data_IF_913885121172
#
_entry.id   IF_913885121172
#
_cell.length_a   1.000
_cell.length_b   1.000
_cell.length_c   1.000
_cell.angle_alpha   90.00
_cell.angle_beta   90.00
_cell.angle_gamma   90.00
#
_symmetry.space_group_name_H-M   'P 1'
#
loop_
_entity.id
_entity.type
_entity.pdbx_description
1 polymer ?
2 non-polymer ?
3 water ?
#
# COMPACT_ATOMS: atom_id res chain seq x y z
N UNK A 1 0.64 21.03 5.85
CA UNK A 1 1.75 20.10 5.48
C UNK A 1 2.82 20.79 4.66
N UNK A 2 4.02 20.21 4.68
CA UNK A 2 5.13 20.65 3.82
C UNK A 2 5.33 19.63 2.71
N UNK A 3 5.68 20.10 1.52
CA UNK A 3 5.99 19.18 0.43
C UNK A 3 7.49 18.93 0.37
N UNK A 4 7.88 17.69 0.62
CA UNK A 4 9.28 17.32 0.66
C UNK A 4 9.65 16.48 -0.55
N UNK A 5 10.88 16.65 -1.02
CA UNK A 5 11.39 15.91 -2.18
C UNK A 5 12.78 15.38 -1.90
N UNK A 6 12.93 14.08 -2.08
CA UNK A 6 14.20 13.40 -1.81
C UNK A 6 14.70 12.69 -3.06
N UNK A 7 15.90 13.06 -3.49
CA UNK A 7 16.54 12.42 -4.64
C UNK A 7 17.28 11.19 -4.17
N UNK A 8 16.79 10.01 -4.56
CA UNK A 8 17.40 8.74 -4.14
C UNK A 8 18.31 8.17 -5.23
N UNK A 9 18.13 8.65 -6.46
CA UNK A 9 18.94 8.28 -7.63
C UNK A 9 18.88 9.46 -8.59
N UNK A 10 19.89 9.61 -9.48
CA UNK A 10 19.88 10.73 -10.43
C UNK A 10 18.53 11.01 -11.09
N UNK A 11 17.78 9.96 -11.43
CA UNK A 11 16.49 10.12 -12.10
C UNK A 11 15.28 9.72 -11.25
N UNK A 12 15.50 9.38 -10.00
CA UNK A 12 14.39 9.03 -9.10
C UNK A 12 14.30 9.98 -7.90
N UNK A 13 13.23 10.75 -7.87
CA UNK A 13 12.96 11.67 -6.77
C UNK A 13 11.64 11.29 -6.13
N UNK A 14 11.65 11.12 -4.80
CA UNK A 14 10.45 10.74 -4.06
C UNK A 14 9.85 11.93 -3.32
N UNK A 15 8.54 12.10 -3.48
CA UNK A 15 7.79 13.18 -2.86
C UNK A 15 7.03 12.69 -1.62
N UNK A 16 6.92 13.54 -0.61
CA UNK A 16 6.15 13.25 0.58
C UNK A 16 5.56 14.52 1.17
N UNK A 17 4.51 14.36 1.95
CA UNK A 17 3.91 15.46 2.68
C UNK A 17 4.28 15.28 4.15
N UNK A 18 4.79 16.35 4.75
CA UNK A 18 5.36 16.28 6.09
C UNK A 18 4.62 17.17 7.08
N UNK A 19 4.28 16.61 8.23
CA UNK A 19 3.56 17.33 9.28
C UNK A 19 3.89 16.78 10.65
N UNK A 20 4.17 17.69 11.58
CA UNK A 20 4.39 17.33 12.98
C UNK A 20 5.83 17.22 13.41
N UNK A 21 6.02 17.06 14.72
CA UNK A 21 7.33 16.82 15.30
C UNK A 21 7.28 15.58 16.19
N UNK A 22 8.44 14.97 16.41
CA UNK A 22 8.56 13.76 17.22
C UNK A 22 9.17 12.63 16.42
N UNK A 23 9.00 11.38 16.90
CA UNK A 23 9.52 10.22 16.18
C UNK A 23 8.97 10.13 14.76
N UNK A 24 9.84 9.80 13.80
CA UNK A 24 9.48 9.74 12.38
C UNK A 24 8.56 8.57 12.05
N UNK A 25 7.45 8.88 11.40
CA UNK A 25 6.49 7.86 10.96
C UNK A 25 6.25 8.00 9.45
N UNK A 26 6.69 7.01 8.69
CA UNK A 26 6.58 6.99 7.24
C UNK A 26 5.36 6.19 6.79
N UNK A 27 4.42 6.86 6.12
CA UNK A 27 3.18 6.22 5.68
C UNK A 27 3.24 5.88 4.19
N UNK A 28 2.96 4.62 3.88
CA UNK A 28 3.09 4.10 2.51
C UNK A 28 1.76 3.58 1.96
N UNK A 29 1.22 4.30 0.98
CA UNK A 29 -0.10 4.00 0.40
C UNK A 29 -0.11 2.78 -0.52
N UNK A 30 -1.31 2.36 -0.91
CA UNK A 30 -1.49 1.22 -1.82
C UNK A 30 -1.83 1.61 -3.24
N UNK A 31 -2.35 0.64 -3.98
CA UNK A 31 -2.75 0.82 -5.39
C UNK A 31 -4.27 0.96 -5.51
N UNK A 32 -4.74 1.92 -6.34
CA UNK A 32 -3.95 2.96 -6.99
C UNK A 32 -4.21 4.28 -6.25
N UNK A 33 -3.36 4.60 -5.29
CA UNK A 33 -3.68 5.66 -4.36
C UNK A 33 -2.69 6.84 -4.36
N UNK A 34 -2.45 7.42 -3.19
CA UNK A 34 -1.80 8.72 -3.07
C UNK A 34 -1.41 8.95 -1.62
N UNK A 35 -0.49 9.88 -1.38
CA UNK A 35 -0.23 10.37 -0.02
C UNK A 35 -1.57 10.80 0.59
N UNK A 36 -2.45 11.27 -0.28
CA UNK A 36 -3.75 11.82 0.09
C UNK A 36 -4.69 10.78 0.73
N UNK A 37 -4.40 9.50 0.50
CA UNK A 37 -5.16 8.43 1.14
C UNK A 37 -4.98 8.45 2.66
N UNK A 38 -3.91 9.09 3.13
CA UNK A 38 -3.63 9.23 4.56
C UNK A 38 -4.16 10.55 5.14
N UNK A 39 -4.97 11.28 4.37
CA UNK A 39 -5.45 12.61 4.78
C UNK A 39 -6.03 12.70 6.20
N UNK A 40 -6.68 11.64 6.66
CA UNK A 40 -7.26 11.61 8.00
C UNK A 40 -6.23 11.27 9.09
N UNK A 41 -5.20 10.50 8.71
CA UNK A 41 -4.18 10.06 9.67
C UNK A 41 -3.11 11.12 9.92
N UNK A 42 -2.77 11.88 8.89
CA UNK A 42 -1.66 12.84 8.99
C UNK A 42 -1.83 13.86 10.14
N UNK A 43 -2.99 14.57 10.21
CA UNK A 43 -3.17 15.48 11.35
C UNK A 43 -3.31 14.78 12.69
N UNK A 44 -3.94 13.60 12.70
CA UNK A 44 -4.18 12.87 13.94
C UNK A 44 -2.87 12.35 14.54
N UNK A 45 -2.00 11.81 13.70
CA UNK A 45 -0.70 11.31 14.16
C UNK A 45 0.23 12.45 14.57
N UNK A 46 0.19 13.56 13.82
CA UNK A 46 0.95 14.76 14.18
C UNK A 46 0.50 15.28 15.55
N UNK A 47 -0.80 15.39 15.74
CA UNK A 47 -1.39 15.84 17.01
C UNK A 47 -1.00 14.90 18.16
N UNK A 48 -0.87 13.62 17.85
CA UNK A 48 -0.49 12.59 18.82
C UNK A 48 0.98 12.67 19.25
N UNK A 49 1.78 13.45 18.52
CA UNK A 49 3.18 13.68 18.88
C UNK A 49 4.18 13.02 17.95
N UNK A 50 3.83 12.91 16.67
CA UNK A 50 4.69 12.25 15.69
C UNK A 50 4.97 13.13 14.48
N UNK A 51 6.16 12.94 13.92
CA UNK A 51 6.55 13.59 12.67
C UNK A 51 6.13 12.65 11.54
N UNK A 52 5.13 13.08 10.77
CA UNK A 52 4.53 12.25 9.73
C UNK A 52 5.16 12.56 8.36
N UNK A 53 5.58 11.50 7.67
CA UNK A 53 6.05 11.61 6.29
C UNK A 53 5.17 10.72 5.41
N UNK A 54 4.15 11.33 4.80
CA UNK A 54 3.21 10.61 3.95
C UNK A 54 3.69 10.58 2.50
N UNK A 55 4.13 9.41 2.06
CA UNK A 55 4.75 9.25 0.73
C UNK A 55 3.78 9.33 -0.44
N UNK A 56 4.25 9.92 -1.53
CA UNK A 56 3.82 9.47 -2.85
C UNK A 56 4.80 8.36 -3.18
N UNK A 57 4.31 7.13 -3.26
CA UNK A 57 5.18 5.99 -3.58
C UNK A 57 5.67 6.10 -5.03
N UNK A 58 6.80 5.45 -5.32
CA UNK A 58 7.38 5.49 -6.68
C UNK A 58 6.34 5.09 -7.72
N UNK A 59 6.19 5.94 -8.74
CA UNK A 59 5.16 5.75 -9.76
C UNK A 59 3.94 6.64 -9.61
N UNK A 60 3.80 7.28 -8.45
CA UNK A 60 2.60 8.04 -8.10
C UNK A 60 2.83 9.53 -7.86
N UNK A 61 1.81 10.32 -8.18
CA UNK A 61 1.73 11.73 -7.79
C UNK A 61 2.91 12.56 -8.26
N UNK A 62 3.61 13.14 -7.28
CA UNK A 62 4.76 14.00 -7.55
C UNK A 62 6.08 13.24 -7.50
N UNK A 63 6.01 11.94 -7.22
CA UNK A 63 7.22 11.11 -7.23
C UNK A 63 7.53 10.67 -8.66
N UNK A 64 8.79 10.30 -8.91
CA UNK A 64 9.23 9.84 -10.22
C UNK A 64 8.48 8.59 -10.66
N UNK A 65 8.16 8.53 -11.95
CA UNK A 65 7.42 7.42 -12.53
C UNK A 65 8.04 6.91 -13.83
N UNK A 66 9.24 6.30 -13.75
CA UNK A 66 9.85 5.73 -14.96
C UNK A 66 8.98 4.63 -15.57
N UNK A 67 9.06 4.41 -16.90
CA UNK A 67 8.22 3.41 -17.54
C UNK A 67 8.67 1.95 -17.35
N UNK A 68 9.95 1.75 -17.00
CA UNK A 68 10.54 0.41 -16.93
C UNK A 68 9.97 -0.44 -15.79
N UNK A 69 9.56 -1.67 -16.12
CA UNK A 69 9.00 -2.60 -15.14
C UNK A 69 9.95 -2.88 -13.95
N UNK A 70 11.22 -3.15 -14.25
CA UNK A 70 12.23 -3.50 -13.23
C UNK A 70 12.45 -2.42 -12.16
N UNK A 71 12.05 -1.19 -12.47
CA UNK A 71 12.16 -0.06 -11.55
C UNK A 71 11.19 -0.19 -10.37
N UNK A 72 10.26 -1.14 -10.46
CA UNK A 72 9.22 -1.31 -9.45
C UNK A 72 9.22 -2.66 -8.76
N UNK A 73 10.32 -3.41 -8.88
CA UNK A 73 10.47 -4.64 -8.11
C UNK A 73 10.71 -4.26 -6.65
N UNK A 74 10.26 -5.12 -5.74
CA UNK A 74 10.29 -4.81 -4.31
C UNK A 74 11.72 -4.53 -3.77
N UNK A 75 12.71 -5.25 -4.30
CA UNK A 75 14.11 -5.04 -3.91
C UNK A 75 14.57 -3.60 -4.17
N UNK A 76 14.27 -3.09 -5.36
CA UNK A 76 14.61 -1.72 -5.74
C UNK A 76 13.82 -0.70 -4.91
N UNK A 77 12.51 -0.92 -4.79
CA UNK A 77 11.64 -0.04 -4.04
C UNK A 77 12.09 0.10 -2.57
N UNK A 78 12.46 -1.01 -1.95
CA UNK A 78 12.93 -1.01 -0.56
C UNK A 78 14.29 -0.32 -0.38
N UNK A 79 15.21 -0.60 -1.31
CA UNK A 79 16.53 0.03 -1.33
C UNK A 79 16.41 1.55 -1.43
N UNK A 80 15.50 2.00 -2.29
CA UNK A 80 15.23 3.43 -2.45
C UNK A 80 14.69 4.05 -1.17
N UNK A 81 13.82 3.33 -0.47
CA UNK A 81 13.27 3.81 0.80
C UNK A 81 14.33 3.89 1.90
N UNK A 82 15.35 3.03 1.82
CA UNK A 82 16.50 3.12 2.72
C UNK A 82 17.31 4.38 2.40
N UNK A 83 17.57 4.61 1.10
CA UNK A 83 18.28 5.81 0.66
C UNK A 83 17.49 7.06 1.04
N UNK A 84 16.16 6.96 0.99
CA UNK A 84 15.25 8.02 1.42
C UNK A 84 15.56 8.44 2.86
N UNK A 85 15.63 7.47 3.76
CA UNK A 85 16.00 7.70 5.16
C UNK A 85 17.41 8.31 5.27
N UNK A 86 18.36 7.77 4.50
CA UNK A 86 19.73 8.27 4.47
C UNK A 86 19.80 9.76 4.13
N UNK A 87 19.10 10.16 3.06
CA UNK A 87 19.10 11.54 2.60
C UNK A 87 18.48 12.49 3.62
N UNK A 88 17.49 12.01 4.36
CA UNK A 88 16.82 12.79 5.39
C UNK A 88 17.58 12.82 6.71
N UNK A 89 18.66 12.02 6.79
CA UNK A 89 19.47 11.92 8.00
C UNK A 89 18.74 11.24 9.14
N UNK A 90 17.90 10.26 8.80
CA UNK A 90 17.14 9.48 9.77
C UNK A 90 17.75 8.09 9.95
N UNK A 91 18.12 7.76 11.18
CA UNK A 91 18.65 6.44 11.51
C UNK A 91 17.56 5.38 11.39
N UNK A 92 16.35 5.74 11.82
CA UNK A 92 15.20 4.85 11.82
C UNK A 92 13.91 5.62 11.60
N UNK A 93 12.88 4.93 11.13
CA UNK A 93 11.52 5.45 11.12
C UNK A 93 10.55 4.32 11.37
N UNK A 94 9.37 4.66 11.91
CA UNK A 94 8.28 3.71 11.95
C UNK A 94 7.69 3.67 10.54
N UNK A 95 7.43 2.47 10.03
CA UNK A 95 6.84 2.32 8.70
C UNK A 95 5.45 1.74 8.80
N UNK A 96 4.48 2.51 8.29
CA UNK A 96 3.09 2.06 8.26
C UNK A 96 2.62 2.00 6.80
N UNK A 97 2.16 0.83 6.38
CA UNK A 97 1.72 0.63 5.01
C UNK A 97 0.31 0.08 4.87
N UNK A 98 -0.28 0.31 3.72
CA UNK A 98 -1.58 -0.26 3.36
C UNK A 98 -1.46 -0.86 1.96
N UNK A 99 -2.06 -2.02 1.76
CA UNK A 99 -2.14 -2.63 0.42
C UNK A 99 -0.71 -2.94 -0.09
N UNK A 100 -0.35 -2.47 -1.29
CA UNK A 100 1.01 -2.63 -1.81
C UNK A 100 2.05 -2.00 -0.89
N UNK A 101 1.68 -0.90 -0.25
CA UNK A 101 2.52 -0.25 0.75
C UNK A 101 2.72 -1.12 1.98
N UNK A 102 1.70 -1.91 2.30
CA UNK A 102 1.77 -2.91 3.37
C UNK A 102 2.81 -3.97 3.08
N UNK A 103 2.83 -4.45 1.83
CA UNK A 103 3.82 -5.43 1.40
C UNK A 103 5.22 -4.84 1.52
N UNK A 104 5.39 -3.61 1.07
CA UNK A 104 6.69 -2.92 1.13
C UNK A 104 7.22 -2.79 2.56
N UNK A 105 6.37 -2.36 3.50
CA UNK A 105 6.80 -2.18 4.89
C UNK A 105 7.20 -3.50 5.57
N UNK A 106 6.52 -4.59 5.21
CA UNK A 106 6.91 -5.91 5.72
C UNK A 106 8.32 -6.28 5.26
N UNK A 107 8.63 -5.98 4.01
CA UNK A 107 9.96 -6.28 3.47
C UNK A 107 11.02 -5.30 3.94
N UNK A 108 10.60 -4.07 4.25
CA UNK A 108 11.47 -3.13 4.95
C UNK A 108 11.88 -3.72 6.31
N UNK A 109 10.90 -4.22 7.05
CA UNK A 109 11.13 -4.81 8.38
C UNK A 109 11.98 -6.08 8.31
N UNK A 110 11.73 -6.88 7.27
CA UNK A 110 12.41 -8.15 7.08
C UNK A 110 13.88 -7.98 6.68
N UNK A 111 14.12 -7.14 5.68
CA UNK A 111 15.47 -6.96 5.12
C UNK A 111 16.26 -5.80 5.74
N UNK A 112 15.56 -4.83 6.32
CA UNK A 112 16.24 -3.67 6.94
C UNK A 112 15.73 -3.36 8.35
N UNK A 113 15.76 -4.37 9.26
CA UNK A 113 15.22 -4.11 10.60
C UNK A 113 15.97 -2.99 11.34
N UNK A 114 17.25 -2.81 11.04
CA UNK A 114 18.06 -1.78 11.70
C UNK A 114 17.61 -0.36 11.34
N UNK A 115 16.81 -0.22 10.28
CA UNK A 115 16.30 1.07 9.83
C UNK A 115 14.81 1.25 10.13
N UNK A 116 14.15 0.17 10.55
CA UNK A 116 12.72 0.22 10.87
C UNK A 116 12.53 0.12 12.38
N UNK A 117 12.09 1.22 13.00
CA UNK A 117 11.87 1.26 14.45
C UNK A 117 10.70 0.34 14.84
N UNK A 118 9.64 0.40 14.05
CA UNK A 118 8.46 -0.44 14.22
C UNK A 118 7.69 -0.49 12.90
N UNK A 119 6.86 -1.51 12.72
CA UNK A 119 6.16 -1.74 11.46
C UNK A 119 4.67 -2.05 11.68
N UNK A 120 3.82 -1.44 10.86
CA UNK A 120 2.39 -1.70 10.89
C UNK A 120 1.84 -1.83 9.49
N UNK A 121 0.93 -2.78 9.30
CA UNK A 121 0.26 -2.94 8.02
C UNK A 121 -1.24 -2.95 8.18
N UNK A 122 -1.92 -2.23 7.28
CA UNK A 122 -3.37 -2.31 7.18
C UNK A 122 -3.71 -3.26 6.05
N UNK A 123 -4.46 -4.31 6.39
CA UNK A 123 -5.03 -5.27 5.42
C UNK A 123 -4.04 -6.31 4.88
N UNK A 124 -2.83 -5.86 4.53
CA UNK A 124 -1.86 -6.74 3.90
C UNK A 124 -1.12 -7.60 4.92
N UNK A 125 -1.31 -8.93 4.84
CA UNK A 125 -0.62 -9.83 5.76
C UNK A 125 0.81 -10.11 5.33
N UNK A 126 1.62 -10.61 6.25
CA UNK A 126 2.95 -11.10 5.91
C UNK A 126 2.93 -12.61 5.76
N UNK A 127 3.11 -13.06 4.52
CA UNK A 127 3.20 -14.48 4.21
C UNK A 127 4.57 -14.72 3.56
N UNK A 128 5.46 -15.44 4.25
CA UNK A 128 6.79 -15.73 3.69
C UNK A 128 6.68 -16.38 2.32
N UNK A 129 7.60 -16.01 1.43
CA UNK A 129 7.64 -16.59 0.09
C UNK A 129 7.83 -18.10 0.14
N UNK A 130 7.14 -18.79 -0.76
CA UNK A 130 7.24 -20.25 -0.88
C UNK A 130 8.18 -20.61 -2.02
N UNK A 131 9.40 -21.10 -1.69
CA UNK A 131 10.41 -21.41 -2.70
C UNK A 131 10.06 -22.60 -3.58
N UNK A 132 9.06 -23.38 -3.17
CA UNK A 132 8.64 -24.58 -3.90
C UNK A 132 7.43 -24.33 -4.79
N UNK A 133 6.99 -23.08 -4.85
CA UNK A 133 5.83 -22.70 -5.65
C UNK A 133 6.10 -21.36 -6.35
N UNK A 134 5.97 -21.37 -7.67
CA UNK A 134 6.14 -20.17 -8.47
C UNK A 134 4.98 -19.19 -8.22
N UNK A 135 5.22 -17.88 -8.39
CA UNK A 135 4.17 -16.87 -8.19
C UNK A 135 2.88 -17.15 -8.96
N UNK A 136 3.01 -17.71 -10.17
CA UNK A 136 1.87 -18.08 -10.99
C UNK A 136 1.07 -19.25 -10.42
N UNK A 137 1.79 -20.21 -9.83
CA UNK A 137 1.16 -21.35 -9.18
C UNK A 137 0.45 -20.96 -7.88
N UNK A 138 0.86 -19.82 -7.31
CA UNK A 138 0.23 -19.29 -6.09
C UNK A 138 -1.11 -18.64 -6.40
N UNK A 139 -1.24 -18.10 -7.62
CA UNK A 139 -2.52 -17.62 -8.13
C UNK A 139 -3.39 -18.81 -8.56
N UNK A 140 -2.76 -19.81 -9.17
CA UNK A 140 -3.45 -21.04 -9.58
C UNK A 140 -4.08 -21.78 -8.40
N UNK A 141 -3.65 -21.43 -7.19
CA UNK A 141 -4.18 -21.99 -5.95
C UNK A 141 -5.09 -20.98 -5.22
N UNK A 142 -5.13 -19.75 -5.71
CA UNK A 142 -5.93 -18.69 -5.10
C UNK A 142 -6.72 -17.89 -6.13
N UNK A 143 -7.98 -18.28 -6.39
CA UNK A 143 -8.87 -17.57 -7.32
C UNK A 143 -9.14 -16.11 -6.94
N UNK A 144 -8.78 -15.75 -5.71
CA UNK A 144 -8.97 -14.41 -5.19
C UNK A 144 -8.00 -13.39 -5.82
N UNK A 145 -6.79 -13.82 -6.12
CA UNK A 145 -5.75 -12.96 -6.69
C UNK A 145 -5.66 -13.03 -8.21
N UNK A 146 -6.69 -13.58 -8.85
CA UNK A 146 -6.72 -13.75 -10.31
C UNK A 146 -6.79 -12.45 -11.10
N UNK A 147 -7.38 -11.42 -10.50
CA UNK A 147 -7.46 -10.09 -11.11
C UNK A 147 -6.08 -9.51 -11.42
N UNK A 148 -5.06 -9.96 -10.67
CA UNK A 148 -3.68 -9.52 -10.87
C UNK A 148 -3.10 -10.02 -12.19
N UNK A 149 -3.67 -11.10 -12.73
CA UNK A 149 -3.27 -11.61 -14.04
C UNK A 149 -3.67 -10.64 -15.15
N UNK A 150 -4.83 -10.00 -14.98
CA UNK A 150 -5.29 -8.96 -15.89
C UNK A 150 -4.33 -7.77 -15.92
N UNK A 151 -3.67 -7.51 -14.79
CA UNK A 151 -2.72 -6.41 -14.66
C UNK A 151 -1.34 -6.70 -15.28
N UNK A 152 -1.12 -7.92 -15.76
CA UNK A 152 0.20 -8.34 -16.23
C UNK A 152 0.62 -7.74 -17.57
N UNK A 153 -0.26 -7.83 -18.57
CA UNK A 153 0.07 -7.37 -19.92
C UNK A 153 0.19 -5.84 -19.99
N UNK A 154 1.40 -5.33 -20.28
CA UNK A 154 1.60 -3.88 -20.27
C UNK A 154 0.70 -3.16 -21.29
N UNK A 155 0.11 -2.05 -20.87
CA UNK A 155 -0.74 -1.25 -21.73
C UNK A 155 -2.23 -1.50 -21.57
N UNK A 156 -2.59 -2.73 -21.18
CA UNK A 156 -4.00 -3.14 -21.16
C UNK A 156 -4.77 -2.46 -20.02
N UNK A 157 -4.38 -2.73 -18.78
CA UNK A 157 -5.04 -2.11 -17.63
C UNK A 157 -4.82 -0.60 -17.61
N UNK A 158 -3.67 -0.14 -18.09
CA UNK A 158 -3.39 1.29 -18.25
C UNK A 158 -4.50 1.99 -19.01
N UNK A 159 -4.82 1.46 -20.19
CA UNK A 159 -5.84 2.03 -21.06
C UNK A 159 -7.22 2.11 -20.40
N UNK A 160 -7.63 1.01 -19.74
CA UNK A 160 -8.93 0.97 -19.08
C UNK A 160 -9.04 1.98 -17.93
N UNK A 161 -8.01 2.01 -17.08
CA UNK A 161 -8.00 2.88 -15.91
C UNK A 161 -7.88 4.37 -16.27
N UNK A 162 -7.22 4.66 -17.39
CA UNK A 162 -6.98 6.03 -17.83
C UNK A 162 -8.08 6.60 -18.73
N UNK A 163 -8.94 5.72 -19.24
CA UNK A 163 -10.01 6.13 -20.18
C UNK A 163 -10.92 7.22 -19.61
N UNK A 164 -11.33 7.04 -18.35
CA UNK A 164 -12.22 7.97 -17.65
C UNK A 164 -11.81 7.98 -16.18
N UNK A 165 -10.96 8.92 -15.80
CA UNK A 165 -10.38 8.95 -14.45
C UNK A 165 -11.42 9.05 -13.34
N UNK A 166 -12.42 9.91 -13.51
CA UNK A 166 -13.49 10.07 -12.54
C UNK A 166 -14.23 8.75 -12.31
N UNK A 167 -14.58 8.09 -13.42
CA UNK A 167 -15.23 6.79 -13.36
C UNK A 167 -14.37 5.77 -12.61
N UNK A 168 -13.09 5.73 -12.95
CA UNK A 168 -12.13 4.82 -12.30
C UNK A 168 -12.16 4.94 -10.78
N UNK A 169 -11.97 6.15 -10.27
CA UNK A 169 -11.88 6.36 -8.81
C UNK A 169 -13.23 6.26 -8.10
N UNK A 170 -14.30 6.69 -8.74
CA UNK A 170 -15.64 6.52 -8.19
C UNK A 170 -16.05 5.05 -8.13
N UNK A 171 -15.57 4.25 -9.08
CA UNK A 171 -15.86 2.82 -9.13
C UNK A 171 -15.06 2.03 -8.10
N UNK A 172 -13.81 2.45 -7.87
CA UNK A 172 -12.93 1.77 -6.94
C UNK A 172 -13.21 2.15 -5.49
N UNK A 173 -13.21 3.45 -5.20
CA UNK A 173 -13.26 3.92 -3.82
C UNK A 173 -14.69 3.87 -3.27
N UNK A 174 -15.10 2.68 -2.83
CA UNK A 174 -16.45 2.45 -2.32
C UNK A 174 -16.40 1.56 -1.07
N UNK A 175 -17.37 1.75 -0.17
CA UNK A 175 -17.53 0.82 0.96
C UNK A 175 -17.96 -0.54 0.40
N UNK A 176 -17.74 -1.60 1.16
CA UNK A 176 -18.02 -2.96 0.68
C UNK A 176 -19.47 -3.18 0.25
N UNK A 177 -20.40 -2.60 1.00
CA UNK A 177 -21.83 -2.70 0.69
C UNK A 177 -22.22 -1.87 -0.54
N UNK A 178 -21.32 -0.98 -0.98
CA UNK A 178 -21.56 -0.15 -2.16
C UNK A 178 -20.85 -0.69 -3.42
N UNK A 179 -20.17 -1.82 -3.29
CA UNK A 179 -19.32 -2.35 -4.35
C UNK A 179 -20.06 -2.53 -5.69
N UNK A 180 -19.41 -2.10 -6.77
CA UNK A 180 -19.94 -2.28 -8.13
C UNK A 180 -19.03 -3.20 -8.95
N UNK A 181 -17.98 -3.70 -8.30
CA UNK A 181 -16.94 -4.49 -8.97
C UNK A 181 -16.82 -5.88 -8.38
N UNK A 182 -16.58 -6.86 -9.25
CA UNK A 182 -16.34 -8.24 -8.84
C UNK A 182 -14.88 -8.60 -9.14
N UNK A 183 -14.04 -8.55 -8.11
CA UNK A 183 -12.60 -8.78 -8.26
C UNK A 183 -12.26 -10.22 -8.63
N UNK A 184 -13.09 -11.16 -8.20
CA UNK A 184 -12.89 -12.58 -8.52
C UNK A 184 -13.30 -12.94 -9.94
N UNK A 185 -13.87 -11.98 -10.68
CA UNK A 185 -14.35 -12.22 -12.04
C UNK A 185 -13.68 -11.36 -13.12
N UNK A 186 -12.68 -10.57 -12.71
CA UNK A 186 -12.04 -9.58 -13.59
C UNK A 186 -11.36 -10.18 -14.83
N UNK A 187 -10.47 -11.15 -14.62
CA UNK A 187 -9.66 -11.72 -15.70
C UNK A 187 -10.50 -12.46 -16.75
N UNK A 188 -11.61 -13.05 -16.30
CA UNK A 188 -12.53 -13.72 -17.21
C UNK A 188 -13.31 -12.71 -18.05
N UNK A 189 -13.67 -11.59 -17.42
CA UNK A 189 -14.45 -10.53 -18.06
C UNK A 189 -13.60 -9.64 -18.98
N UNK A 190 -12.28 -9.66 -18.79
CA UNK A 190 -11.36 -8.90 -19.62
C UNK A 190 -11.26 -7.43 -19.25
N UNK A 191 -11.63 -7.10 -18.00
CA UNK A 191 -11.54 -5.74 -17.51
C UNK A 191 -12.17 -5.56 -16.14
N UNK A 192 -11.80 -4.46 -15.49
CA UNK A 192 -12.37 -4.09 -14.19
C UNK A 192 -13.77 -3.50 -14.33
N UNK A 193 -14.00 -2.71 -15.38
CA UNK A 193 -15.22 -1.91 -15.48
C UNK A 193 -16.15 -2.31 -16.63
N UNK A 194 -15.93 -3.49 -17.19
CA UNK A 194 -16.76 -3.95 -18.31
C UNK A 194 -18.24 -4.13 -17.95
N UNK A 195 -18.50 -4.55 -16.71
CA UNK A 195 -19.87 -4.82 -16.26
C UNK A 195 -20.37 -3.86 -15.16
N UNK A 196 -19.54 -2.87 -14.82
CA UNK A 196 -19.88 -1.88 -13.80
C UNK A 196 -20.44 -0.59 -14.43
N UNK A 197 -21.15 0.24 -13.63
CA UNK A 197 -21.83 1.42 -14.18
C UNK A 197 -20.94 2.38 -14.95
N UNK A 198 -21.49 2.94 -16.04
CA UNK A 198 -20.79 3.94 -16.84
C UNK A 198 -20.66 5.25 -16.06
N UNK A 199 -21.71 5.59 -15.32
CA UNK A 199 -21.69 6.76 -14.46
C UNK A 199 -22.00 6.34 -13.02
N UNK A 200 -20.98 5.86 -12.29
CA UNK A 200 -21.19 5.38 -10.93
C UNK A 200 -21.58 6.52 -10.00
N UNK A 201 -22.38 6.20 -8.98
CA UNK A 201 -22.74 7.18 -7.96
C UNK A 201 -21.54 7.46 -7.06
N UNK A 202 -21.67 8.48 -6.22
CA UNK A 202 -20.61 8.83 -5.29
C UNK A 202 -20.77 8.01 -4.01
N UNK A 203 -19.70 7.33 -3.61
CA UNK A 203 -19.69 6.58 -2.34
C UNK A 203 -19.84 7.50 -1.15
N UNK A 204 -20.43 6.97 -0.08
CA UNK A 204 -20.53 7.69 1.20
C UNK A 204 -19.16 8.04 1.80
N UNK A 205 -18.12 7.29 1.38
CA UNK A 205 -16.76 7.47 1.90
C UNK A 205 -16.09 8.74 1.42
N UNK A 206 -16.48 9.21 0.24
CA UNK A 206 -15.75 10.30 -0.43
C UNK A 206 -16.67 11.41 -0.94
N UNK A 207 -16.11 12.62 -1.01
CA UNK A 207 -16.79 13.75 -1.66
C UNK A 207 -16.31 13.84 -3.11
N UNK A 208 -17.04 14.61 -3.92
CA UNK A 208 -16.64 14.89 -5.29
C UNK A 208 -15.25 15.54 -5.34
N UNK A 209 -15.00 16.47 -4.43
CA UNK A 209 -13.72 17.18 -4.34
C UNK A 209 -12.54 16.23 -4.05
N UNK A 210 -12.78 15.22 -3.24
CA UNK A 210 -11.76 14.21 -2.93
C UNK A 210 -11.43 13.33 -4.14
N UNK A 211 -12.47 12.90 -4.86
CA UNK A 211 -12.29 12.14 -6.11
C UNK A 211 -11.47 12.96 -7.12
N UNK A 212 -11.81 14.24 -7.26
CA UNK A 212 -11.13 15.11 -8.22
C UNK A 212 -9.65 15.33 -7.89
N UNK A 213 -9.28 15.23 -6.61
CA UNK A 213 -7.88 15.28 -6.23
C UNK A 213 -7.11 14.09 -6.81
N UNK A 214 -7.67 12.88 -6.66
CA UNK A 214 -7.05 11.69 -7.24
C UNK A 214 -6.96 11.81 -8.76
N UNK A 215 -8.07 12.21 -9.39
CA UNK A 215 -8.12 12.46 -10.84
C UNK A 215 -6.94 13.32 -11.31
N UNK A 216 -6.75 14.46 -10.64
CA UNK A 216 -5.66 15.38 -11.00
C UNK A 216 -4.27 14.78 -10.79
N UNK A 217 -4.11 13.99 -9.74
CA UNK A 217 -2.84 13.32 -9.46
C UNK A 217 -2.47 12.31 -10.53
N UNK A 218 -3.46 11.61 -11.07
CA UNK A 218 -3.23 10.56 -12.07
C UNK A 218 -3.29 11.07 -13.51
N UNK A 219 -3.68 12.34 -13.66
CA UNK A 219 -3.57 13.04 -14.94
C UNK A 219 -2.09 13.22 -15.28
N UNK A 220 -1.24 13.27 -14.25
CA UNK A 220 0.18 13.57 -14.40
C UNK A 220 1.03 12.43 -15.00
N UNK A 221 0.81 11.20 -14.55
CA UNK A 221 1.62 10.06 -14.99
C UNK A 221 0.83 8.83 -15.42
N UNK A 222 -0.48 8.81 -15.14
CA UNK A 222 -1.32 7.66 -15.46
C UNK A 222 -1.02 6.46 -14.57
N UNK A 223 -1.28 5.27 -15.10
CA UNK A 223 -1.25 4.04 -14.29
C UNK A 223 -0.10 3.07 -14.60
N UNK A 224 0.76 3.41 -15.57
CA UNK A 224 1.87 2.52 -15.95
C UNK A 224 2.80 2.22 -14.77
N UNK A 225 3.29 3.26 -14.12
CA UNK A 225 4.12 3.12 -12.92
C UNK A 225 3.45 2.31 -11.82
N UNK A 226 2.24 2.72 -11.42
CA UNK A 226 1.47 1.97 -10.41
C UNK A 226 1.28 0.49 -10.77
N UNK A 227 0.90 0.21 -12.03
CA UNK A 227 0.66 -1.17 -12.46
C UNK A 227 1.93 -2.01 -12.53
N UNK A 228 3.06 -1.34 -12.75
CA UNK A 228 4.37 -2.02 -12.79
C UNK A 228 4.74 -2.69 -11.46
N UNK A 229 4.12 -2.26 -10.36
CA UNK A 229 4.27 -2.91 -9.06
C UNK A 229 3.84 -4.38 -9.12
N UNK A 230 2.89 -4.68 -10.00
CA UNK A 230 2.35 -6.04 -10.18
C UNK A 230 3.18 -6.93 -11.11
N UNK A 231 4.09 -6.31 -11.85
CA UNK A 231 4.72 -6.98 -12.99
C UNK A 231 6.13 -7.48 -12.68
N UNK A 232 6.40 -7.68 -11.40
CA UNK A 232 7.70 -8.16 -10.92
C UNK A 232 7.57 -9.39 -10.03
N UNK A 233 6.58 -10.23 -10.31
CA UNK A 233 6.26 -11.39 -9.47
C UNK A 233 7.45 -12.31 -9.27
N UNK A 234 8.14 -12.65 -10.36
CA UNK A 234 9.28 -13.56 -10.32
C UNK A 234 10.46 -12.96 -9.56
N UNK A 235 10.78 -11.71 -9.88
CA UNK A 235 11.86 -10.97 -9.19
C UNK A 235 11.61 -10.86 -7.69
N UNK A 236 10.39 -10.49 -7.31
CA UNK A 236 10.01 -10.33 -5.90
C UNK A 236 10.06 -11.64 -5.13
N UNK A 237 9.65 -12.72 -5.79
CA UNK A 237 9.67 -14.05 -5.23
C UNK A 237 11.10 -14.51 -4.96
N UNK A 238 11.98 -14.33 -5.96
CA UNK A 238 13.39 -14.70 -5.84
C UNK A 238 14.10 -13.94 -4.73
N UNK A 239 13.83 -12.64 -4.62
CA UNK A 239 14.38 -11.81 -3.56
C UNK A 239 13.86 -12.25 -2.20
N UNK A 240 12.54 -12.44 -2.10
CA UNK A 240 11.90 -12.83 -0.84
C UNK A 240 12.40 -14.17 -0.31
N UNK A 241 12.69 -15.11 -1.21
CA UNK A 241 13.20 -16.44 -0.85
C UNK A 241 14.56 -16.40 -0.17
N UNK A 242 15.32 -15.33 -0.37
CA UNK A 242 16.63 -15.16 0.27
C UNK A 242 16.53 -14.98 1.79
N UNK A 243 15.32 -14.69 2.28
CA UNK A 243 15.08 -14.45 3.69
C UNK A 243 14.26 -15.56 4.35
N UNK A 244 14.31 -16.75 3.77
CA UNK A 244 13.56 -17.91 4.27
C UNK A 244 13.90 -18.22 5.73
N UNK A 245 12.86 -18.36 6.55
CA UNK A 245 13.04 -18.77 7.95
C UNK A 245 13.29 -17.67 8.96
N UNK A 246 13.72 -16.49 8.51
CA UNK A 246 14.05 -15.41 9.44
C UNK A 246 12.80 -14.74 9.97
N UNK A 247 12.86 -14.32 11.24
CA UNK A 247 11.71 -13.76 11.92
C UNK A 247 11.80 -12.24 12.03
N UNK A 248 10.66 -11.59 12.13
CA UNK A 248 10.59 -10.15 12.37
C UNK A 248 10.45 -9.94 13.87
N UNK A 249 11.47 -9.32 14.47
CA UNK A 249 11.53 -9.20 15.94
C UNK A 249 11.29 -7.79 16.48
N UNK A 250 11.23 -6.82 15.57
CA UNK A 250 10.92 -5.44 15.92
C UNK A 250 9.41 -5.31 16.20
N UNK A 251 8.99 -4.26 16.93
CA UNK A 251 7.56 -4.10 17.22
C UNK A 251 6.74 -4.09 15.93
N UNK A 252 5.65 -4.86 15.91
CA UNK A 252 4.84 -5.05 14.70
C UNK A 252 3.35 -5.07 14.99
N UNK A 253 2.58 -4.44 14.10
CA UNK A 253 1.12 -4.40 14.19
C UNK A 253 0.50 -4.84 12.88
N UNK A 254 -0.47 -5.75 12.98
CA UNK A 254 -1.27 -6.17 11.83
C UNK A 254 -2.73 -5.76 12.08
N UNK A 255 -3.27 -4.95 11.15
CA UNK A 255 -4.66 -4.50 11.25
C UNK A 255 -5.48 -5.11 10.13
N UNK A 256 -6.48 -5.90 10.52
CA UNK A 256 -7.36 -6.57 9.56
C UNK A 256 -8.69 -5.82 9.41
N UNK A 257 -9.31 -5.97 8.24
CA UNK A 257 -10.59 -5.32 7.95
C UNK A 257 -11.64 -6.38 7.60
N UNK A 258 -12.72 -6.40 8.36
CA UNK A 258 -13.78 -7.42 8.25
C UNK A 258 -14.28 -7.63 6.83
N UNK A 259 -14.46 -6.54 6.10
CA UNK A 259 -15.13 -6.59 4.79
C UNK A 259 -14.21 -6.36 3.59
N UNK A 260 -12.91 -6.57 3.77
CA UNK A 260 -12.00 -6.61 2.63
C UNK A 260 -12.08 -8.02 2.07
N UNK A 261 -12.76 -8.16 0.93
CA UNK A 261 -13.06 -9.47 0.36
C UNK A 261 -11.92 -10.02 -0.50
N UNK A 262 -10.85 -9.25 -0.62
CA UNK A 262 -9.63 -9.68 -1.30
C UNK A 262 -8.58 -10.02 -0.24
N UNK A 263 -8.21 -9.01 0.57
CA UNK A 263 -7.29 -9.23 1.68
C UNK A 263 -8.08 -9.56 2.94
N UNK A 264 -8.57 -10.80 3.00
CA UNK A 264 -9.41 -11.25 4.11
C UNK A 264 -8.60 -11.40 5.39
N UNK A 265 -9.22 -11.17 6.56
CA UNK A 265 -8.53 -11.30 7.84
C UNK A 265 -7.83 -12.67 8.02
N UNK A 266 -8.47 -13.74 7.55
CA UNK A 266 -7.95 -15.10 7.67
C UNK A 266 -6.58 -15.31 7.02
N UNK A 267 -6.28 -14.52 5.99
CA UNK A 267 -4.97 -14.55 5.33
C UNK A 267 -3.80 -14.26 6.29
N UNK A 268 -4.11 -13.57 7.38
CA UNK A 268 -3.10 -13.17 8.36
C UNK A 268 -2.93 -14.15 9.53
N UNK A 269 -3.66 -15.27 9.50
CA UNK A 269 -3.78 -16.16 10.66
C UNK A 269 -2.48 -16.80 11.17
N UNK A 270 -1.49 -16.95 10.30
CA UNK A 270 -0.25 -17.65 10.65
C UNK A 270 0.93 -16.73 10.92
N UNK A 271 0.68 -15.42 10.92
CA UNK A 271 1.76 -14.43 11.01
C UNK A 271 2.63 -14.54 12.27
N UNK A 272 2.02 -14.97 13.37
CA UNK A 272 2.73 -15.14 14.65
C UNK A 272 3.87 -16.16 14.60
N UNK A 273 3.81 -17.09 13.64
CA UNK A 273 4.89 -18.06 13.41
C UNK A 273 6.19 -17.37 13.03
N UNK A 274 6.07 -16.21 12.39
CA UNK A 274 7.21 -15.47 11.85
C UNK A 274 7.40 -14.13 12.54
N UNK A 275 6.36 -13.68 13.25
CA UNK A 275 6.42 -12.44 14.01
C UNK A 275 5.86 -12.74 15.40
N UNK A 276 6.68 -13.36 16.27
CA UNK A 276 6.24 -13.92 17.56
C UNK A 276 5.45 -12.93 18.43
N UNK A 277 5.90 -11.68 18.49
CA UNK A 277 5.27 -10.68 19.35
C UNK A 277 4.37 -9.69 18.61
N UNK A 278 3.84 -10.14 17.48
CA UNK A 278 2.90 -9.34 16.69
C UNK A 278 1.72 -8.88 17.54
N UNK A 279 1.35 -7.61 17.39
CA UNK A 279 0.12 -7.10 17.96
C UNK A 279 -0.91 -6.93 16.85
N UNK A 280 -2.19 -6.88 17.23
CA UNK A 280 -3.26 -6.87 16.23
C UNK A 280 -4.33 -5.81 16.51
N UNK A 281 -4.90 -5.31 15.42
CA UNK A 281 -6.13 -4.53 15.47
C UNK A 281 -7.09 -5.14 14.48
N UNK A 282 -8.39 -4.91 14.68
CA UNK A 282 -9.39 -5.41 13.75
C UNK A 282 -10.54 -4.42 13.62
N UNK A 283 -10.87 -4.08 12.38
CA UNK A 283 -11.95 -3.12 12.15
C UNK A 283 -13.16 -3.80 11.52
N UNK A 284 -14.27 -3.76 12.25
CA UNK A 284 -15.56 -4.24 11.77
C UNK A 284 -16.12 -3.29 10.72
N UNK A 285 -16.97 -3.81 9.83
CA UNK A 285 -17.68 -3.00 8.84
C UNK A 285 -16.73 -2.18 7.95
N UNK A 286 -15.51 -2.70 7.77
CA UNK A 286 -14.46 -1.99 7.03
C UNK A 286 -14.03 -2.76 5.79
N UNK A 287 -14.06 -2.08 4.64
CA UNK A 287 -13.69 -2.68 3.38
C UNK A 287 -12.20 -2.52 3.08
N UNK A 288 -11.85 -2.56 1.79
CA UNK A 288 -10.45 -2.49 1.41
C UNK A 288 -9.82 -1.11 1.65
N UNK A 289 -10.61 -0.06 1.51
CA UNK A 289 -10.09 1.32 1.55
C UNK A 289 -10.08 1.84 2.98
N UNK A 290 -9.27 1.17 3.79
CA UNK A 290 -9.32 1.24 5.25
C UNK A 290 -9.27 2.65 5.83
N UNK A 291 -8.29 3.45 5.40
CA UNK A 291 -8.06 4.79 5.95
C UNK A 291 -9.24 5.74 5.76
N UNK A 292 -9.93 5.61 4.62
CA UNK A 292 -11.06 6.49 4.34
C UNK A 292 -12.41 5.87 4.73
N UNK A 293 -12.43 4.54 4.84
CA UNK A 293 -13.63 3.83 5.27
C UNK A 293 -13.84 4.04 6.78
N UNK A 294 -12.80 3.77 7.56
CA UNK A 294 -12.88 3.87 9.02
C UNK A 294 -11.74 4.70 9.62
N UNK A 295 -11.66 6.01 9.29
CA UNK A 295 -10.55 6.85 9.71
C UNK A 295 -10.39 6.96 11.23
N UNK A 296 -11.52 7.08 11.94
CA UNK A 296 -11.52 7.20 13.39
C UNK A 296 -10.94 5.95 14.06
N UNK A 297 -11.35 4.79 13.55
CA UNK A 297 -10.87 3.50 14.06
C UNK A 297 -9.38 3.29 13.75
N UNK A 298 -8.96 3.61 12.53
CA UNK A 298 -7.55 3.54 12.14
C UNK A 298 -6.67 4.43 13.05
N UNK A 299 -7.12 5.67 13.27
CA UNK A 299 -6.39 6.61 14.13
C UNK A 299 -6.23 6.06 15.55
N UNK A 300 -7.34 5.57 16.11
CA UNK A 300 -7.35 4.98 17.45
C UNK A 300 -6.34 3.84 17.57
N UNK A 301 -6.40 2.91 16.64
CA UNK A 301 -5.53 1.72 16.66
C UNK A 301 -4.06 2.09 16.53
N UNK A 302 -3.74 2.93 15.55
CA UNK A 302 -2.35 3.33 15.29
C UNK A 302 -1.72 4.08 16.47
N UNK A 303 -2.47 5.04 17.01
CA UNK A 303 -1.99 5.85 18.14
C UNK A 303 -1.78 5.01 19.40
N UNK A 304 -2.72 4.11 19.68
CA UNK A 304 -2.59 3.20 20.82
C UNK A 304 -1.32 2.37 20.71
N UNK A 305 -1.06 1.86 19.50
CA UNK A 305 0.10 1.02 19.24
C UNK A 305 1.41 1.83 19.27
N UNK A 306 1.42 2.97 18.59
CA UNK A 306 2.59 3.86 18.57
C UNK A 306 3.01 4.32 19.97
N UNK A 307 2.03 4.60 20.83
CA UNK A 307 2.31 5.06 22.19
C UNK A 307 2.67 3.95 23.17
N UNK A 308 2.51 2.68 22.75
CA UNK A 308 2.80 1.56 23.63
C UNK A 308 3.84 0.60 23.07
N UNK A 309 3.38 -0.40 22.31
CA UNK A 309 4.24 -1.47 21.79
C UNK A 309 5.40 -0.97 20.92
N UNK A 310 5.13 0.04 20.09
CA UNK A 310 6.13 0.58 19.17
C UNK A 310 7.32 1.27 19.86
N UNK A 311 7.12 1.72 21.10
CA UNK A 311 8.19 2.36 21.87
C UNK A 311 9.04 1.33 22.62
N UNK A 312 10.32 1.66 22.83
CA UNK A 312 11.24 0.81 23.56
C UNK A 312 12.19 1.61 24.45
#
# INVERSE_FOLDING_TARGET
>A
GSHGYVTVKPRVRLHFVELGSGPAVCLCHGFPESWYSWRYQIPALAQAGYRVLAMDMKGYGESSAPPEIEEYCMEVLCKEMVTFLDKLGLSQAVFIGHDWGGMLVWYMALFYPERVRAVASLNTPFIPANPNMSPLESIKANPVFDYQLYFQEPGVAEAELEQNLSRTFKSLFRASDESVLSMHKVCEAGGLFVNSPEEPSLSRMVTEEEIQFYVQQFKKSGFRGPLNWYRNMERNWKWACKSLGRKILIPALMVTAEKDFVLVPQMSQHMEDWIPHLKRGHIEDCGHWTQMDKPTEVNQILIKWLDSDARNPAD
#
